data_IF_160636959888
#
_entry.id   IF_160636959888
#
_cell.length_a   1.000
_cell.length_b   1.000
_cell.length_c   1.000
_cell.angle_alpha   90.00
_cell.angle_beta   90.00
_cell.angle_gamma   90.00
#
_symmetry.space_group_name_H-M   'P 1'
#
loop_
_entity.id
_entity.type
_entity.pdbx_description
1 polymer ?
#
# COMPACT_ATOMS: atom_id res chain seq x y z
N UNK A 1 84.47 -15.89 7.97
CA UNK A 1 83.48 -15.37 7.51
C UNK A 1 83.28 -15.96 6.09
N UNK A 2 81.92 -16.49 5.42
CA UNK A 2 81.33 -16.61 4.26
C UNK A 2 80.59 -15.83 4.11
N UNK A 3 80.48 -15.35 2.61
CA UNK A 3 79.27 -15.34 2.00
C UNK A 3 80.11 -14.85 0.38
N UNK A 4 80.09 -15.90 -0.32
CA UNK A 4 79.03 -16.02 -1.68
C UNK A 4 78.92 -14.94 -2.84
N UNK A 5 79.35 -15.92 -3.85
CA UNK A 5 79.09 -15.28 -5.43
C UNK A 5 77.66 -14.24 -5.45
N UNK A 6 78.25 -13.33 -6.26
CA UNK A 6 77.54 -12.36 -7.45
C UNK A 6 77.36 -13.01 -8.75
N UNK A 7 76.53 -14.42 -9.01
CA UNK A 7 76.37 -14.46 -10.30
C UNK A 7 75.04 -14.43 -10.85
N UNK A 8 75.06 -13.75 -11.74
CA UNK A 8 74.02 -13.24 -12.93
C UNK A 8 72.29 -13.62 -13.04
N UNK A 9 71.87 -11.97 -13.02
CA UNK A 9 70.64 -11.80 -14.18
C UNK A 9 70.35 -12.92 -15.05
N UNK A 10 68.79 -13.88 -14.07
CA UNK A 10 68.54 -14.61 -14.93
C UNK A 10 66.76 -14.48 -15.00
N UNK A 11 66.90 -13.60 -16.23
CA UNK A 11 65.11 -13.13 -16.08
C UNK A 11 64.37 -14.41 -15.87
N UNK A 12 63.51 -13.72 -15.37
CA UNK A 12 62.00 -14.95 -14.37
C UNK A 12 61.54 -14.64 -15.98
N UNK A 13 60.92 -15.38 -16.92
CA UNK A 13 60.06 -15.65 -17.59
C UNK A 13 58.38 -15.04 -16.85
N UNK A 14 57.59 -14.04 -17.46
CA UNK A 14 57.00 -13.44 -16.99
C UNK A 14 55.56 -14.42 -17.37
N UNK A 15 54.93 -15.22 -16.17
CA UNK A 15 54.06 -16.31 -16.48
C UNK A 15 52.73 -15.04 -16.68
N UNK A 16 52.42 -15.02 -18.20
CA UNK A 16 51.09 -14.32 -18.23
C UNK A 16 50.24 -14.95 -17.64
N UNK A 17 49.15 -14.85 -17.16
CA UNK A 17 47.81 -14.63 -16.31
C UNK A 17 47.01 -14.70 -17.33
N UNK A 18 46.59 -15.38 -18.10
CA UNK A 18 45.51 -15.97 -18.95
C UNK A 18 44.50 -15.98 -18.50
N UNK A 19 43.63 -14.93 -17.91
CA UNK A 19 42.65 -14.53 -17.40
C UNK A 19 41.11 -15.48 -17.35
N UNK A 20 41.06 -16.58 -17.31
CA UNK A 20 39.97 -17.46 -17.59
C UNK A 20 38.71 -16.65 -18.32
N UNK A 21 38.05 -17.60 -18.98
CA UNK A 21 36.40 -16.96 -19.49
C UNK A 21 35.64 -16.33 -18.13
N UNK A 22 35.88 -16.85 -17.16
CA UNK A 22 35.29 -16.42 -15.84
C UNK A 22 35.11 -15.19 -15.66
N UNK A 23 35.89 -14.48 -16.04
CA UNK A 23 35.84 -13.10 -16.15
C UNK A 23 35.03 -12.36 -16.53
N UNK A 24 34.77 -12.58 -17.72
CA UNK A 24 33.09 -12.33 -18.87
C UNK A 24 32.68 -13.01 -18.51
N UNK A 25 31.89 -13.89 -18.75
CA UNK A 25 30.51 -14.34 -17.66
C UNK A 25 29.61 -13.67 -16.49
N UNK A 26 30.73 -13.15 -15.50
CA UNK A 26 29.80 -12.33 -14.54
C UNK A 26 28.99 -11.40 -15.07
N UNK A 27 29.81 -10.43 -15.57
CA UNK A 27 28.88 -9.20 -15.88
C UNK A 27 27.68 -9.28 -17.44
N UNK A 28 28.08 -10.55 -17.95
CA UNK A 28 26.90 -11.26 -18.67
C UNK A 28 25.72 -11.61 -17.77
N UNK A 29 26.16 -11.81 -16.58
CA UNK A 29 24.75 -12.89 -15.70
C UNK A 29 24.23 -11.76 -14.81
N UNK A 30 25.03 -10.65 -14.69
CA UNK A 30 24.47 -9.82 -13.68
C UNK A 30 23.55 -8.60 -14.35
N UNK A 31 24.07 -8.50 -15.74
CA UNK A 31 22.79 -7.47 -16.90
C UNK A 31 21.83 -8.39 -17.24
N UNK A 32 21.71 -9.48 -16.93
CA UNK A 32 20.26 -10.46 -17.39
C UNK A 32 19.93 -10.47 -16.04
N UNK A 33 20.38 -10.40 -14.97
CA UNK A 33 19.37 -10.65 -13.37
C UNK A 33 18.88 -9.36 -13.69
N UNK A 34 19.54 -7.97 -14.21
CA UNK A 34 19.59 -6.74 -13.95
C UNK A 34 18.01 -6.45 -14.71
N UNK A 35 17.92 -7.09 -16.10
CA UNK A 35 17.00 -6.86 -16.75
C UNK A 35 15.53 -7.80 -16.13
N UNK A 36 16.26 -8.79 -15.47
CA UNK A 36 14.91 -9.88 -15.56
C UNK A 36 14.28 -9.14 -14.00
N UNK A 37 15.03 -8.80 -13.27
CA UNK A 37 14.80 -8.01 -12.32
C UNK A 37 13.82 -7.12 -12.48
N UNK A 38 14.21 -6.32 -13.48
CA UNK A 38 13.11 -5.32 -14.33
C UNK A 38 12.18 -5.41 -14.69
N UNK A 39 12.09 -6.90 -15.45
CA UNK A 39 11.15 -7.09 -16.19
C UNK A 39 9.94 -7.61 -15.27
N UNK A 40 10.24 -8.48 -13.81
CA UNK A 40 9.52 -8.94 -12.95
C UNK A 40 8.80 -8.06 -11.66
N UNK A 41 9.42 -6.64 -11.33
CA UNK A 41 8.82 -5.23 -11.19
C UNK A 41 8.01 -4.94 -11.61
N UNK A 42 8.12 -4.67 -13.20
CA UNK A 42 7.19 -4.27 -14.21
C UNK A 42 5.42 -5.18 -13.91
N UNK A 43 5.86 -6.50 -14.36
CA UNK A 43 4.87 -7.38 -14.11
C UNK A 43 4.10 -7.40 -13.03
N UNK A 44 4.76 -7.09 -12.07
CA UNK A 44 4.11 -7.05 -10.32
C UNK A 44 3.46 -5.88 -10.53
N UNK A 45 3.71 -4.64 -11.03
CA UNK A 45 3.33 -3.47 -10.80
C UNK A 45 2.13 -3.17 -11.94
N UNK A 46 2.17 -3.88 -13.17
CA UNK A 46 0.62 -4.24 -13.93
C UNK A 46 -0.46 -5.20 -13.28
N UNK A 47 0.12 -6.18 -12.52
CA UNK A 47 -0.62 -6.98 -11.95
C UNK A 47 -1.56 -6.28 -10.83
N UNK A 48 -0.68 -5.33 -9.72
CA UNK A 48 -0.97 -4.87 -8.57
C UNK A 48 -2.34 -3.63 -8.77
N UNK A 49 -2.24 -3.15 -10.39
CA UNK A 49 -2.29 -1.98 -11.06
C UNK A 49 -4.32 -3.02 -11.27
N UNK A 50 -3.94 -4.10 -12.34
CA UNK A 50 -5.17 -5.03 -12.63
C UNK A 50 -6.18 -5.59 -11.53
N UNK A 51 -5.11 -5.74 -10.85
CA UNK A 51 -5.86 -6.86 -8.93
C UNK A 51 -6.62 -5.93 -8.29
N UNK A 52 -6.52 -4.64 -8.41
CA UNK A 52 -7.06 -3.99 -7.34
C UNK A 52 -8.66 -3.25 -8.24
N UNK A 53 -9.72 -3.62 -7.81
CA UNK A 53 -11.05 -2.85 -8.96
C UNK A 53 -11.32 -1.53 -7.88
N UNK A 54 -10.78 -1.57 -7.28
CA UNK A 54 -11.09 -0.30 -6.40
C UNK A 54 -10.37 1.14 -6.97
N UNK A 55 -8.90 0.39 -7.93
CA UNK A 55 -8.76 1.49 -8.19
C UNK A 55 -8.81 1.67 -9.84
N UNK A 56 -9.42 0.98 -10.54
CA UNK A 56 -10.32 1.12 -12.12
C UNK A 56 -11.24 1.78 -11.65
N UNK A 57 -11.76 1.64 -10.90
CA UNK A 57 -13.39 2.51 -10.20
C UNK A 57 -13.19 3.89 -10.18
N UNK A 58 -11.75 4.81 -9.58
CA UNK A 58 -11.37 6.34 -9.92
C UNK A 58 -11.29 7.12 -10.85
N UNK A 59 -11.04 6.53 -11.41
CA UNK A 59 -10.45 6.67 -13.08
C UNK A 59 -11.18 7.17 -14.54
N UNK A 60 -12.77 5.97 -13.88
CA UNK A 60 -13.50 5.93 -14.70
C UNK A 60 -14.74 6.06 -14.13
N UNK A 61 -15.23 6.66 -12.97
CA UNK A 61 -16.14 7.01 -12.41
C UNK A 61 -16.34 8.72 -11.86
N UNK A 62 -16.33 9.04 -12.55
CA UNK A 62 -16.65 10.58 -11.96
C UNK A 62 -18.08 10.19 -11.19
N UNK A 63 -18.00 11.31 -9.81
CA UNK A 63 -18.22 11.20 -8.31
C UNK A 63 -19.20 11.68 -8.86
N UNK A 64 -20.69 11.36 -10.21
CA UNK A 64 -21.86 12.60 -10.09
C UNK A 64 -22.70 11.47 -9.41
N UNK A 65 -22.85 11.96 -8.16
CA UNK A 65 -23.64 11.58 -7.15
C UNK A 65 -25.20 11.15 -7.51
N UNK A 66 -25.72 10.52 -8.31
CA UNK A 66 -27.10 10.88 -8.95
C UNK A 66 -28.34 10.80 -7.81
N UNK A 67 -29.03 11.28 -7.98
CA UNK A 67 -30.15 12.27 -7.18
C UNK A 67 -30.62 10.86 -6.46
N UNK A 68 -30.42 10.87 -4.79
CA UNK A 68 -30.69 9.40 -3.99
C UNK A 68 -32.60 9.56 -4.41
N UNK A 69 -32.94 8.45 -3.87
CA UNK A 69 -34.27 7.84 -4.26
C UNK A 69 -34.68 8.78 -2.69
N UNK A 70 -34.01 8.99 -1.75
CA UNK A 70 -34.30 10.00 -0.63
C UNK A 70 -34.68 10.98 -0.73
N UNK A 71 -34.40 11.99 -1.86
CA UNK A 71 -34.01 13.21 -2.05
C UNK A 71 -35.80 14.19 -2.56
N UNK A 72 -36.43 13.06 -2.56
CA UNK A 72 -38.22 13.31 -3.27
C UNK A 72 -39.28 13.42 -1.37
N UNK A 73 -38.18 12.99 -0.38
CA UNK A 73 -39.29 12.97 0.31
C UNK A 73 -40.02 14.58 1.41
N UNK A 74 -41.12 15.00 1.14
CA UNK A 74 -41.38 16.11 1.37
C UNK A 74 -41.32 16.46 2.93
N UNK A 75 -41.14 15.48 3.44
CA UNK A 75 -40.83 15.35 4.77
C UNK A 75 -39.43 14.79 5.60
N UNK A 76 -38.43 15.93 5.69
CA UNK A 76 -37.08 16.27 6.08
C UNK A 76 -36.84 16.11 7.16
N UNK A 77 -36.15 15.37 7.48
CA UNK A 77 -35.46 15.17 9.12
C UNK A 77 -35.78 16.34 10.38
N UNK A 78 -37.40 16.44 10.88
CA UNK A 78 -38.21 17.63 11.56
C UNK A 78 -37.71 17.07 12.63
N UNK A 79 -37.51 16.40 13.24
CA UNK A 79 -37.10 15.88 14.89
C UNK A 79 -35.39 16.08 14.92
N UNK A 80 -34.73 16.67 14.30
CA UNK A 80 -33.09 17.12 14.10
C UNK A 80 -33.48 18.16 14.83
N UNK A 81 -32.47 17.78 16.41
CA UNK A 81 -32.56 18.85 17.61
C UNK A 81 -33.20 19.35 18.24
N UNK A 82 -34.31 18.36 18.59
CA UNK A 82 -35.14 18.04 19.16
C UNK A 82 -34.97 17.72 20.52
N UNK A 83 -34.98 18.92 21.49
CA UNK A 83 -34.73 18.20 23.51
C UNK A 83 -35.05 17.88 23.50
N UNK A 84 -34.64 16.26 24.20
CA UNK A 84 -35.17 15.04 25.14
C UNK A 84 -35.94 16.12 26.42
N UNK A 85 -36.98 15.51 26.71
CA UNK A 85 -37.47 15.73 27.83
C UNK A 85 -37.04 15.29 28.99
N UNK A 86 -36.49 16.55 29.78
CA UNK A 86 -35.86 16.41 31.01
C UNK A 86 -36.53 15.54 32.03
N UNK A 87 -35.85 14.53 32.86
CA UNK A 87 -36.24 13.80 33.70
C UNK A 87 -36.83 14.57 34.81
N UNK A 88 -38.46 14.84 35.02
CA UNK A 88 -38.65 15.77 36.17
C UNK A 88 -39.71 14.42 37.00
N UNK A 89 -39.45 14.94 38.49
CA UNK A 89 -40.41 13.99 39.38
C UNK A 89 -41.65 14.87 39.38
N UNK A 90 -42.85 14.21 39.66
CA UNK A 90 -44.17 15.00 39.59
C UNK A 90 -44.99 14.36 40.75
N UNK A 91 -44.83 14.74 42.28
CA UNK A 91 -45.76 14.38 43.46
C UNK A 91 -47.28 14.10 42.78
N UNK A 92 -47.80 13.55 42.00
CA UNK A 92 -49.30 13.27 41.43
C UNK A 92 -49.49 12.24 40.66
N UNK A 93 -50.32 11.44 41.12
CA UNK A 93 -50.64 9.88 40.16
C UNK A 93 -51.41 10.12 39.29
N UNK A 94 -51.35 11.09 38.61
CA UNK A 94 -52.08 11.16 37.33
C UNK A 94 -51.73 11.76 35.74
N UNK A 95 -50.93 12.80 36.63
CA UNK A 95 -50.26 13.48 35.72
C UNK A 95 -48.53 13.16 35.36
N UNK A 96 -48.05 12.49 36.31
CA UNK A 96 -46.81 12.14 36.48
C UNK A 96 -46.27 11.41 34.84
N UNK A 97 -45.24 11.64 34.40
CA UNK A 97 -44.93 10.68 33.12
C UNK A 97 -44.71 9.22 33.19
N UNK A 98 -44.84 8.81 34.47
CA UNK A 98 -45.09 7.25 34.54
C UNK A 98 -46.51 6.81 34.57
N UNK A 99 -48.06 7.83 34.81
CA UNK A 99 -49.12 7.08 34.37
C UNK A 99 -49.37 7.86 32.93
N UNK A 100 -48.71 8.94 32.29
CA UNK A 100 -48.92 9.20 31.00
C UNK A 100 -48.43 7.90 29.69
N UNK A 101 -47.25 7.39 30.25
CA UNK A 101 -46.79 6.30 29.31
C UNK A 101 -47.40 4.98 29.51
N UNK A 102 -48.19 4.71 30.76
CA UNK A 102 -48.50 3.87 30.98
C UNK A 102 -50.26 3.39 30.10
N UNK A 103 -50.69 4.49 30.36
CA UNK A 103 -52.31 4.55 29.10
C UNK A 103 -52.03 5.03 27.35
N UNK A 104 -50.63 5.37 27.22
CA UNK A 104 -50.44 5.73 25.85
C UNK A 104 -50.03 4.94 25.22
#
# INVERSE_FOLDING_TARGET
MLDSGHVSSLDSPQIDRREGPAKKFRPALRRLNHQQAEEEAKVKETMLMQGNPLINMNNSISFNVKRRWDEDFVFNNRTRGETKTPKRFINDTIRSDFHRKFFA
#
